data_IF_650694753501
#
_entry.id   IF_650694753501
#
_cell.length_a   1.000
_cell.length_b   1.000
_cell.length_c   1.000
_cell.angle_alpha   90.00
_cell.angle_beta   90.00
_cell.angle_gamma   90.00
#
_symmetry.space_group_name_H-M   'P 1'
#
loop_
_entity.id
_entity.type
_entity.pdbx_description
1 polymer ?
#
# COMPACT_ATOMS: atom_id res chain seq x y z
N UNK A 1 -24.42 20.80 -20.21
CA UNK A 1 -22.91 20.16 -19.49
C UNK A 1 -23.73 18.59 -18.31
N UNK A 2 -23.80 17.35 -19.53
CA UNK A 2 -24.41 16.12 -18.23
C UNK A 2 -23.49 15.67 -17.50
N UNK A 3 -23.89 15.80 -16.17
CA UNK A 3 -23.44 15.01 -14.77
C UNK A 3 -23.04 13.89 -15.06
N UNK A 4 -22.17 13.26 -15.47
CA UNK A 4 -21.33 12.32 -15.70
C UNK A 4 -21.58 11.51 -14.11
N UNK A 5 -22.06 9.88 -14.02
CA UNK A 5 -22.37 9.34 -13.17
C UNK A 5 -20.69 8.72 -12.25
N UNK A 6 -20.51 9.28 -11.21
CA UNK A 6 -19.23 8.68 -10.44
C UNK A 6 -18.94 7.21 -10.81
N UNK A 7 -18.54 6.77 -11.41
CA UNK A 7 -17.92 5.31 -11.61
C UNK A 7 -17.08 4.32 -10.27
N UNK A 8 -16.17 5.20 -9.52
CA UNK A 8 -15.35 4.64 -8.57
C UNK A 8 -14.93 5.89 -8.33
N UNK A 9 -15.37 6.13 -6.91
CA UNK A 9 -14.86 7.05 -6.10
C UNK A 9 -13.19 6.35 -4.99
N UNK A 10 -12.32 6.83 -4.60
CA UNK A 10 -11.48 6.37 -4.11
C UNK A 10 -11.16 7.80 -2.82
N UNK A 11 -11.23 7.72 -1.84
CA UNK A 11 -10.69 8.25 -0.73
C UNK A 11 -9.84 7.92 0.41
N UNK A 12 -8.97 8.59 0.80
CA UNK A 12 -7.76 8.31 1.23
C UNK A 12 -7.08 7.27 2.25
N UNK A 13 -7.55 5.99 0.71
CA UNK A 13 -6.87 5.10 0.78
C UNK A 13 -5.50 4.98 0.94
N UNK A 14 -4.83 4.48 2.10
CA UNK A 14 -3.53 4.23 2.09
C UNK A 14 -3.17 2.82 2.41
N UNK A 15 -2.07 2.17 2.07
CA UNK A 15 -1.56 0.39 1.99
C UNK A 15 -0.02 0.68 2.84
N UNK A 16 0.26 0.21 3.82
CA UNK A 16 1.81 0.26 4.64
C UNK A 16 1.76 -1.39 4.44
N UNK A 17 2.57 -2.10 3.91
CA UNK A 17 3.51 -3.36 4.03
C UNK A 17 4.50 -3.10 5.17
N UNK A 18 4.24 -3.94 6.27
CA UNK A 18 5.46 -4.63 7.21
C UNK A 18 6.53 -5.43 6.41
N UNK A 19 7.56 -4.64 6.10
CA UNK A 19 8.93 -5.22 5.61
C UNK A 19 9.61 -6.04 6.87
N UNK A 20 9.05 -7.91 7.72
CA UNK A 20 10.19 -8.25 7.91
C UNK A 20 11.29 -8.24 7.47
N UNK A 21 12.15 -8.14 8.25
CA UNK A 21 14.03 -8.39 8.13
C UNK A 21 14.26 -9.77 7.68
N UNK A 22 13.54 -10.77 8.99
CA UNK A 22 13.35 -11.98 9.03
C UNK A 22 12.38 -12.65 9.65
N UNK A 23 11.78 -14.14 8.77
CA UNK A 23 10.83 -15.07 9.89
C UNK A 23 12.01 -15.16 10.84
N UNK A 24 11.54 -15.15 12.26
CA UNK A 24 11.65 -15.71 13.38
C UNK A 24 10.96 -16.89 13.55
N UNK A 25 11.46 -18.29 13.30
CA UNK A 25 11.22 -19.40 13.34
C UNK A 25 11.17 -19.98 15.05
N UNK A 26 12.17 -19.46 15.55
CA UNK A 26 12.14 -19.94 17.14
C UNK A 26 12.18 -19.50 18.24
N UNK A 27 11.19 -19.86 19.13
CA UNK A 27 11.35 -18.93 20.64
C UNK A 27 12.72 -18.43 21.24
N UNK A 28 13.71 -19.14 20.91
CA UNK A 28 14.69 -18.59 21.46
C UNK A 28 15.36 -17.57 20.77
N UNK A 29 15.02 -17.31 19.22
CA UNK A 29 15.89 -16.87 18.27
C UNK A 29 15.05 -15.23 18.80
N UNK A 30 13.32 -15.09 18.99
CA UNK A 30 12.55 -14.16 18.99
C UNK A 30 13.39 -13.56 20.39
N UNK A 31 13.42 -14.59 21.63
CA UNK A 31 14.54 -13.64 22.73
C UNK A 31 15.47 -12.94 22.74
N UNK A 32 15.86 -13.77 22.28
CA UNK A 32 17.73 -13.16 21.39
C UNK A 32 17.25 -11.62 20.71
N UNK A 33 16.27 -11.41 19.48
CA UNK A 33 16.03 -10.15 19.02
C UNK A 33 15.40 -9.24 19.62
N UNK A 34 14.45 -9.69 20.66
CA UNK A 34 13.64 -9.05 21.48
C UNK A 34 14.55 -7.86 22.75
N UNK A 35 16.02 -8.58 23.15
CA UNK A 35 16.89 -8.28 23.93
C UNK A 35 17.43 -7.52 23.52
N UNK A 36 17.97 -7.35 22.13
CA UNK A 36 18.71 -6.81 21.22
C UNK A 36 17.97 -5.86 20.45
N UNK A 37 16.75 -5.52 20.71
CA UNK A 37 16.01 -4.63 19.97
C UNK A 37 16.04 -4.53 18.73
N UNK A 38 16.36 -5.33 18.32
CA UNK A 38 16.31 -6.02 16.58
C UNK A 38 15.21 -6.25 15.71
N UNK A 39 13.95 -6.12 16.77
CA UNK A 39 12.73 -6.82 16.34
C UNK A 39 12.13 -5.41 15.29
N UNK A 40 12.62 -4.72 14.57
CA UNK A 40 12.19 -3.39 14.14
C UNK A 40 11.80 -3.52 12.86
N UNK A 41 10.82 -3.76 12.64
CA UNK A 41 9.81 -4.27 11.44
C UNK A 41 10.10 -2.36 10.52
N UNK A 42 10.30 -3.33 9.49
CA UNK A 42 10.67 -1.74 8.52
C UNK A 42 9.37 -1.50 8.13
N UNK A 43 8.26 -0.62 8.21
CA UNK A 43 7.26 -0.01 7.60
C UNK A 43 7.79 0.72 6.32
N UNK A 44 6.88 0.18 4.92
CA UNK A 44 6.42 0.55 3.86
C UNK A 44 5.68 1.09 3.31
N UNK A 45 5.56 2.42 2.61
CA UNK A 45 4.49 3.06 2.87
C UNK A 45 3.95 2.70 1.17
N UNK A 46 3.10 1.98 0.49
CA UNK A 46 3.26 0.98 -0.82
C UNK A 46 1.70 1.89 -1.65
N UNK A 47 1.02 3.01 -0.79
CA UNK A 47 0.08 3.75 -0.98
C UNK A 47 -0.01 5.05 0.29
N UNK A 48 -0.07 5.92 0.22
CA UNK A 48 -0.44 6.96 1.21
C UNK A 48 -1.31 7.94 1.29
N UNK A 49 -2.40 8.14 1.34
CA UNK A 49 -4.00 8.61 1.66
C UNK A 49 -4.22 9.41 0.20
N UNK A 50 -4.54 7.98 -1.08
CA UNK A 50 -4.51 8.60 -2.10
C UNK A 50 -6.52 8.86 -1.96
N UNK A 51 -6.69 9.73 -3.10
CA UNK A 51 -7.31 10.43 -3.21
C UNK A 51 -7.98 10.67 -4.31
N UNK A 52 -8.89 10.30 -5.48
CA UNK A 52 -9.01 10.35 -6.72
C UNK A 52 -10.83 9.85 -7.20
N UNK A 53 -11.46 10.48 -7.80
CA UNK A 53 -12.27 10.06 -8.82
C UNK A 53 -12.47 9.81 -10.08
N UNK A 54 -13.21 8.61 -10.86
CA UNK A 54 -13.58 8.18 -11.81
C UNK A 54 -14.71 8.38 -12.51
N UNK A 55 -15.25 8.77 -13.57
CA UNK A 55 -16.36 9.07 -13.89
C UNK A 55 -16.76 8.11 -14.77
N UNK A 56 -18.11 7.56 -15.44
CA UNK A 56 -18.44 6.86 -16.45
C UNK A 56 -17.81 7.38 -17.45
N UNK A 57 -17.35 6.05 -18.12
CA UNK A 57 -17.12 6.29 -19.93
C UNK A 57 -15.33 6.95 -19.53
N UNK A 58 -14.86 7.49 -18.71
CA UNK A 58 -13.50 7.67 -18.81
C UNK A 58 -12.29 6.61 -18.76
N UNK A 59 -11.44 6.64 -19.17
CA UNK A 59 -10.12 5.66 -19.39
C UNK A 59 -9.24 6.17 -19.02
N UNK A 60 -8.50 5.69 -17.58
CA UNK A 60 -7.17 6.22 -16.77
C UNK A 60 -6.19 5.44 -16.98
N UNK A 61 -5.66 5.88 -17.53
CA UNK A 61 -3.89 5.33 -17.18
C UNK A 61 -2.96 5.18 -15.93
N UNK A 62 -2.55 4.45 -15.06
CA UNK A 62 -1.77 4.69 -14.14
C UNK A 62 -0.09 4.71 -14.06
N UNK A 63 0.65 6.13 -14.56
CA UNK A 63 1.81 5.79 -14.60
C UNK A 63 2.75 6.29 -13.66
N UNK A 64 4.28 5.85 -13.79
CA UNK A 64 4.66 6.11 -12.63
C UNK A 64 5.78 5.41 -12.40
N UNK A 65 7.16 5.55 -12.01
CA UNK A 65 8.48 5.18 -12.28
C UNK A 65 8.07 2.75 -11.00
N UNK A 66 9.17 2.33 -11.49
CA UNK A 66 9.00 1.14 -10.83
C UNK A 66 9.20 1.38 -9.22
N UNK A 67 7.78 0.24 -8.66
CA UNK A 67 7.85 0.78 -6.85
C UNK A 67 6.91 1.51 -6.70
N UNK A 68 6.32 2.78 -7.85
CA UNK A 68 5.41 3.64 -7.42
C UNK A 68 4.39 3.34 -6.48
N UNK A 69 3.75 1.76 -6.45
CA UNK A 69 2.56 1.75 -6.02
C UNK A 69 1.33 1.66 -6.56
N UNK A 70 2.01 1.47 -8.29
CA UNK A 70 0.99 0.69 -9.54
C UNK A 70 0.07 -0.20 -9.50
N UNK A 71 0.22 -1.31 -9.11
CA UNK A 71 0.52 -2.53 -9.07
C UNK A 71 -0.53 -2.35 -7.44
N UNK A 72 0.05 -1.84 -6.88
CA UNK A 72 -0.77 -1.82 -5.52
C UNK A 72 -1.99 -0.94 -5.47
N UNK A 73 -1.72 -0.07 -6.00
CA UNK A 73 -3.16 0.43 -6.74
C UNK A 73 -3.95 0.08 -7.11
N UNK A 74 -4.19 -0.90 -8.21
CA UNK A 74 -4.96 -1.93 -8.67
C UNK A 74 -5.39 -2.98 -8.21
N UNK A 75 -4.74 -3.48 -6.72
CA UNK A 75 -5.11 -4.30 -6.27
C UNK A 75 -6.22 -3.99 -5.26
N UNK A 76 -6.48 -2.60 -4.95
CA UNK A 76 -7.44 -2.26 -3.99
C UNK A 76 -8.28 -1.90 -4.81
N UNK A 77 -8.30 -1.86 -6.05
CA UNK A 77 -9.50 -0.95 -6.33
C UNK A 77 -10.03 -2.34 -7.18
#
# INVERSE_FOLDING_TARGET
>A
MANKKTALSVEHVSMKFNLSSQKVDNIKEYVIKMLKKELMYQEFWALKDVNFEVKRGDRVGIMGLNGAGKSTLLKVI
#
